data_IF_175772309175
#
_entry.id   IF_175772309175
#
_cell.length_a   1.000
_cell.length_b   1.000
_cell.length_c   1.000
_cell.angle_alpha   90.00
_cell.angle_beta   90.00
_cell.angle_gamma   90.00
#
_symmetry.space_group_name_H-M   'P 1'
#
loop_
_entity.id
_entity.type
_entity.pdbx_description
1 polymer ?
#
# COMPACT_ATOMS: atom_id res chain seq x y z
N UNK A 1 -34.35 19.12 32.14
CA UNK A 1 -33.27 18.93 31.39
C UNK A 1 -32.01 19.34 31.22
N UNK A 2 -31.09 17.82 31.69
CA UNK A 2 -29.60 17.61 32.06
C UNK A 2 -29.51 15.72 30.92
N UNK A 3 -28.46 15.90 30.14
CA UNK A 3 -27.96 15.47 29.37
C UNK A 3 -26.81 14.52 30.09
N UNK A 4 -26.81 13.35 30.80
CA UNK A 4 -25.92 12.61 31.95
C UNK A 4 -25.51 11.67 30.40
N UNK A 5 -25.58 11.75 29.55
CA UNK A 5 -24.66 10.71 28.85
C UNK A 5 -23.59 10.32 27.60
N UNK A 6 -22.95 11.62 28.35
CA UNK A 6 -21.86 11.94 27.00
C UNK A 6 -19.90 12.16 27.49
N UNK A 7 -19.97 11.62 28.79
CA UNK A 7 -18.60 11.89 29.39
C UNK A 7 -17.80 10.55 29.02
N UNK A 8 -18.61 9.56 29.27
CA UNK A 8 -17.96 8.12 30.00
C UNK A 8 -16.90 7.33 28.32
N UNK A 9 -17.74 7.62 27.59
CA UNK A 9 -17.91 6.82 26.11
C UNK A 9 -16.22 7.49 25.98
N UNK A 10 -15.81 8.58 25.86
CA UNK A 10 -14.52 9.30 25.46
C UNK A 10 -13.26 9.20 26.42
N UNK A 11 -13.54 8.18 27.25
CA UNK A 11 -12.63 8.19 28.05
C UNK A 11 -12.23 6.76 28.10
N UNK A 12 -12.91 6.46 27.40
CA UNK A 12 -12.97 4.26 27.20
C UNK A 12 -12.13 4.58 25.87
N UNK A 13 -12.51 4.84 24.54
CA UNK A 13 -11.82 5.20 23.77
C UNK A 13 -9.82 5.54 23.55
N UNK A 14 -9.58 6.21 24.51
CA UNK A 14 -8.58 6.40 24.79
C UNK A 14 -7.63 5.23 26.01
N UNK A 15 -8.25 4.80 26.73
CA UNK A 15 -7.98 3.16 27.24
C UNK A 15 -7.73 2.17 26.37
N UNK A 16 -8.62 2.10 25.10
CA UNK A 16 -8.36 1.04 24.37
C UNK A 16 -7.47 1.27 23.76
N UNK A 17 -6.90 2.42 22.91
CA UNK A 17 -5.35 2.65 22.24
C UNK A 17 -4.31 2.70 23.38
N UNK A 18 -3.67 2.03 23.03
CA UNK A 18 -2.23 2.27 24.17
C UNK A 18 -0.78 2.46 23.56
N UNK A 19 -0.22 3.06 24.29
CA UNK A 19 1.24 3.96 23.82
C UNK A 19 1.47 2.98 22.62
N UNK A 20 1.44 1.62 22.67
CA UNK A 20 2.29 0.94 21.55
C UNK A 20 1.24 0.92 20.41
N UNK A 21 -0.01 0.92 20.49
CA UNK A 21 -0.88 1.12 19.38
C UNK A 21 -1.01 2.60 18.31
N UNK A 22 -0.19 3.44 18.96
CA UNK A 22 0.14 4.54 18.88
C UNK A 22 1.30 4.55 18.13
N UNK A 23 2.32 3.74 18.59
CA UNK A 23 3.76 3.52 17.74
C UNK A 23 3.84 2.59 16.70
N UNK A 24 2.75 1.90 16.57
CA UNK A 24 2.62 0.85 15.37
C UNK A 24 1.79 1.64 14.52
N UNK A 25 1.19 2.82 14.80
CA UNK A 25 0.35 3.31 14.00
C UNK A 25 1.28 4.25 13.20
N UNK A 26 2.53 5.22 13.71
CA UNK A 26 3.35 6.31 13.47
C UNK A 26 3.98 4.79 12.14
N UNK A 27 4.52 3.93 12.85
CA UNK A 27 5.46 3.41 12.09
C UNK A 27 4.76 2.36 10.79
N UNK A 28 3.73 2.48 10.61
CA UNK A 28 2.51 1.95 9.47
C UNK A 28 2.34 3.72 8.72
N UNK A 29 2.60 4.29 9.14
CA UNK A 29 2.17 6.02 8.33
C UNK A 29 3.68 5.71 7.84
N UNK A 30 4.91 5.78 7.91
CA UNK A 30 6.08 5.99 7.36
C UNK A 30 6.07 5.50 5.92
N UNK A 31 5.55 4.08 5.98
CA UNK A 31 5.57 3.31 4.48
C UNK A 31 4.10 3.55 3.61
N UNK A 32 2.93 3.65 4.43
CA UNK A 32 2.10 4.54 3.32
C UNK A 32 2.18 5.64 2.89
N UNK A 33 3.21 6.78 3.73
CA UNK A 33 3.37 8.40 2.79
C UNK A 33 4.12 7.83 1.78
N UNK A 34 5.34 6.85 1.97
CA UNK A 34 6.78 6.28 1.14
C UNK A 34 6.08 5.94 -0.35
N UNK A 35 4.66 5.26 0.03
CA UNK A 35 4.24 4.28 -1.10
C UNK A 35 3.33 5.79 -2.12
N UNK A 36 2.74 6.14 -1.29
CA UNK A 36 1.69 7.40 -1.99
C UNK A 36 3.16 8.37 -2.59
N UNK A 37 4.14 8.35 -2.17
CA UNK A 37 5.02 9.20 -2.59
C UNK A 37 5.82 8.74 -3.82
N UNK A 38 5.90 7.52 -3.81
CA UNK A 38 6.65 6.62 -5.03
C UNK A 38 5.61 6.47 -6.33
N UNK A 39 4.68 6.10 -6.10
CA UNK A 39 3.47 6.08 -6.75
C UNK A 39 2.99 7.83 -7.93
N UNK A 40 3.24 8.49 -6.70
CA UNK A 40 3.19 9.99 -7.50
C UNK A 40 4.41 10.35 -8.34
N UNK A 41 5.49 9.64 -7.87
CA UNK A 41 6.51 9.67 -8.77
C UNK A 41 6.36 9.48 -10.26
N UNK A 42 6.21 7.83 -10.08
CA UNK A 42 5.94 7.05 -10.81
C UNK A 42 5.16 7.55 -11.91
N UNK A 43 4.14 7.89 -11.77
CA UNK A 43 3.23 8.42 -12.64
C UNK A 43 3.89 9.64 -13.39
N UNK A 44 4.52 10.14 -12.74
CA UNK A 44 5.68 11.13 -14.05
C UNK A 44 6.20 10.47 -15.36
N UNK A 45 6.51 9.01 -15.12
CA UNK A 45 7.21 8.19 -16.32
C UNK A 45 6.19 7.58 -17.13
N UNK A 46 4.76 7.98 -16.81
CA UNK A 46 3.14 6.90 -17.18
C UNK A 46 3.30 5.73 -16.84
N UNK A 47 4.19 5.39 -15.56
CA UNK A 47 4.29 4.08 -15.08
C UNK A 47 2.99 3.88 -13.93
N UNK A 48 2.19 2.61 -14.27
CA UNK A 48 1.00 2.09 -13.19
C UNK A 48 1.55 1.60 -12.27
N UNK A 49 1.40 1.29 -10.68
CA UNK A 49 1.55 1.44 -10.28
C UNK A 49 1.65 -0.18 -9.95
N UNK A 50 1.73 -1.07 -10.68
CA UNK A 50 1.84 -3.05 -11.06
C UNK A 50 3.15 -2.67 -11.60
N UNK A 51 3.24 -1.85 -13.05
CA UNK A 51 4.21 -1.76 -13.58
C UNK A 51 5.40 -1.80 -13.26
N UNK A 52 5.50 -0.51 -12.04
CA UNK A 52 7.14 0.07 -11.03
C UNK A 52 7.02 -1.36 -10.10
N UNK A 53 6.32 -2.04 -10.35
CA UNK A 53 6.59 -2.90 -8.82
C UNK A 53 6.94 -4.06 -9.16
N UNK A 54 6.42 -4.27 -10.79
CA UNK A 54 7.47 -4.77 -11.29
C UNK A 54 9.00 -5.07 -11.67
N UNK A 55 9.38 -3.60 -12.34
CA UNK A 55 10.48 -3.15 -12.23
C UNK A 55 11.37 -3.62 -10.93
N UNK A 56 10.37 -3.28 -10.07
CA UNK A 56 11.44 -3.60 -8.57
C UNK A 56 11.36 -5.28 -8.28
N UNK A 57 11.14 -6.09 -8.93
CA UNK A 57 10.97 -6.90 -8.15
C UNK A 57 12.23 -7.63 -9.62
N UNK A 58 11.96 -7.25 -10.87
CA UNK A 58 13.37 -7.94 -11.85
C UNK A 58 14.33 -7.15 -11.23
N UNK A 59 14.24 -5.78 -10.88
CA UNK A 59 16.02 -4.86 -10.69
C UNK A 59 16.56 -5.83 -9.23
N UNK A 60 15.57 -6.18 -8.19
CA UNK A 60 16.30 -6.89 -6.76
C UNK A 60 16.58 -8.16 -7.25
N UNK A 61 15.80 -8.96 -8.87
CA UNK A 61 15.91 -10.43 -8.56
C UNK A 61 16.17 -10.47 -10.37
N UNK A 62 17.32 -10.57 -10.59
CA UNK A 62 17.97 -10.23 -11.95
C UNK A 62 17.37 -12.16 -12.20
N UNK A 63 17.01 -12.18 -13.52
CA UNK A 63 16.34 -13.50 -14.22
C UNK A 63 15.26 -14.19 -13.32
N UNK A 64 14.62 -13.07 -12.74
CA UNK A 64 13.37 -13.79 -12.61
C UNK A 64 12.36 -13.93 -13.74
N UNK A 65 11.88 -15.07 -13.83
CA UNK A 65 11.30 -15.91 -15.19
C UNK A 65 9.32 -15.03 -14.82
N UNK A 66 8.53 -14.99 -16.46
CA UNK A 66 7.36 -14.31 -15.69
C UNK A 66 6.86 -14.80 -14.77
N UNK A 67 6.86 -16.08 -15.01
CA UNK A 67 5.98 -16.99 -14.06
C UNK A 67 6.18 -16.92 -12.58
N UNK A 68 7.04 -16.44 -11.82
CA UNK A 68 7.79 -16.25 -10.34
C UNK A 68 7.08 -14.55 -10.52
N UNK A 69 7.63 -13.75 -11.38
CA UNK A 69 7.16 -12.41 -11.00
C UNK A 69 5.76 -12.49 -11.01
N UNK A 70 4.69 -13.26 -11.78
CA UNK A 70 3.47 -13.06 -11.78
C UNK A 70 2.39 -13.68 -10.42
N UNK A 71 3.75 -14.68 -9.22
CA UNK A 71 3.98 -15.01 -8.08
C UNK A 71 3.93 -14.13 -6.99
N UNK A 72 4.90 -13.34 -7.25
CA UNK A 72 6.11 -12.51 -6.27
C UNK A 72 4.62 -11.29 -6.07
N UNK A 73 3.92 -10.95 -6.71
CA UNK A 73 3.03 -10.13 -6.99
C UNK A 73 1.37 -10.67 -6.70
N UNK A 74 0.79 -10.50 -5.68
CA UNK A 74 -0.23 -10.84 -5.61
C UNK A 74 -1.58 -10.23 -6.98
N UNK A 75 -1.30 -10.67 -8.48
CA UNK A 75 -1.78 -10.57 -9.34
C UNK A 75 -2.69 -10.78 -10.02
N UNK A 76 -4.34 -10.69 -9.14
CA UNK A 76 -5.78 -10.99 -9.93
C UNK A 76 -5.48 -11.12 -11.35
N UNK A 77 -6.25 -11.82 -11.97
CA UNK A 77 -5.82 -12.27 -13.59
C UNK A 77 -5.88 -10.39 -14.31
N UNK A 78 -6.57 -9.30 -14.01
CA UNK A 78 -6.85 -8.24 -14.43
C UNK A 78 -5.18 -7.75 -14.66
N UNK A 79 -4.39 -8.11 -13.66
CA UNK A 79 -3.01 -7.23 -13.55
C UNK A 79 -2.05 -7.72 -14.53
N UNK A 80 -2.19 -8.74 -14.87
CA UNK A 80 -1.66 -9.53 -15.93
C UNK A 80 -1.97 -8.54 -17.27
N UNK A 81 -3.07 -8.91 -17.28
CA UNK A 81 -3.99 -8.00 -18.45
C UNK A 81 -3.47 -6.41 -18.94
N UNK A 82 -3.35 -5.98 -17.96
CA UNK A 82 -2.97 -4.68 -18.13
C UNK A 82 -1.46 -4.13 -18.17
N UNK A 83 -0.41 -5.35 -18.07
CA UNK A 83 0.71 -5.66 -18.86
C UNK A 83 0.61 -5.38 -20.14
N UNK A 84 -0.20 -6.50 -20.54
CA UNK A 84 -0.43 -6.80 -22.24
C UNK A 84 -0.85 -5.89 -22.92
N UNK A 85 -1.52 -5.11 -22.33
CA UNK A 85 -2.57 -4.02 -23.25
C UNK A 85 -1.57 -2.76 -23.08
N UNK A 86 -1.09 -2.49 -22.21
CA UNK A 86 -0.21 -1.15 -21.75
C UNK A 86 1.30 -0.92 -22.75
N UNK A 87 1.67 -1.74 -23.14
CA UNK A 87 3.33 -1.85 -23.54
C UNK A 87 2.79 -1.91 -25.12
N UNK A 88 2.07 -2.19 -26.03
CA UNK A 88 1.37 -2.07 -27.28
C UNK A 88 1.30 -1.08 -27.43
N UNK A 89 0.96 0.23 -26.88
CA UNK A 89 0.90 1.31 -27.41
C UNK A 89 2.36 2.45 -27.19
#
# INVERSE_FOLDING_TARGET
>A
MVDFRSTSDASLGKSLLTDSDEFVFVIEEVPRKLRRLFDASMARFGLTRTQWRALVYIYRTPGITQTDLAKCSNWSVPALAMLSTSWKE
#
